data_IF_557181682426
#
_entry.id   IF_557181682426
#
_cell.length_a   1.000
_cell.length_b   1.000
_cell.length_c   1.000
_cell.angle_alpha   90.00
_cell.angle_beta   90.00
_cell.angle_gamma   90.00
#
_symmetry.space_group_name_H-M   'P 1'
#
loop_
_entity.id
_entity.type
_entity.pdbx_description
1 polymer ?
#
# COMPACT_ATOMS: atom_id res chain seq x y z
N UNK A 1 -2.80 15.75 7.52
CA UNK A 1 -2.23 15.00 8.79
C UNK A 1 -1.95 13.36 8.80
N UNK A 2 -2.87 12.88 8.52
CA UNK A 2 -2.98 11.61 8.57
C UNK A 2 -1.56 11.05 7.77
N UNK A 3 -1.75 11.15 6.64
CA UNK A 3 -0.01 10.87 5.47
C UNK A 3 1.29 11.59 6.32
N UNK A 4 1.38 12.13 7.07
CA UNK A 4 2.54 12.71 7.26
C UNK A 4 2.49 12.10 8.25
N UNK A 5 2.09 11.79 9.54
CA UNK A 5 2.00 10.66 10.68
C UNK A 5 2.24 9.00 9.79
N UNK A 6 1.64 8.68 8.81
CA UNK A 6 2.14 7.03 8.31
C UNK A 6 3.52 7.09 8.09
N UNK A 7 3.83 8.40 7.22
CA UNK A 7 5.25 8.17 6.78
C UNK A 7 6.35 8.59 7.91
N UNK A 8 6.01 9.37 8.79
CA UNK A 8 6.88 9.26 9.96
C UNK A 8 6.56 7.74 11.07
N UNK A 9 5.83 7.34 10.71
CA UNK A 9 5.99 5.57 11.19
C UNK A 9 6.13 4.85 10.54
N UNK A 10 6.08 4.62 9.04
CA UNK A 10 6.45 3.85 8.25
C UNK A 10 8.20 4.05 7.61
N UNK A 11 8.16 5.46 7.83
CA UNK A 11 10.22 5.55 7.03
C UNK A 11 11.00 6.14 7.57
N UNK A 12 10.41 7.39 8.74
CA UNK A 12 11.45 7.66 9.83
C UNK A 12 11.39 6.70 11.17
N UNK A 13 10.56 5.78 11.29
CA UNK A 13 10.65 5.15 12.69
C UNK A 13 10.31 5.26 13.37
N UNK A 14 9.24 6.73 13.63
CA UNK A 14 9.05 7.59 14.59
C UNK A 14 7.16 7.43 14.64
N UNK A 15 6.92 6.29 16.05
CA UNK A 15 6.22 6.69 16.00
C UNK A 15 4.83 8.08 17.37
N UNK A 16 4.00 8.20 17.20
CA UNK A 16 3.51 9.58 17.02
C UNK A 16 3.82 10.78 16.81
N UNK A 17 4.57 10.75 15.64
CA UNK A 17 5.08 11.98 15.08
C UNK A 17 4.88 12.31 13.78
N UNK A 18 5.14 13.41 13.19
CA UNK A 18 4.77 13.84 12.06
C UNK A 18 6.42 13.77 11.23
N UNK A 19 6.10 13.12 10.10
CA UNK A 19 7.98 13.93 9.47
C UNK A 19 7.76 15.02 8.71
N UNK A 20 9.19 15.42 8.57
CA UNK A 20 9.54 16.68 8.39
C UNK A 20 10.44 16.29 7.18
N UNK A 21 9.89 15.62 6.45
CA UNK A 21 10.07 15.40 4.52
C UNK A 21 8.83 16.07 4.05
N UNK A 22 9.07 17.42 3.75
CA UNK A 22 8.21 18.16 3.43
C UNK A 22 8.76 18.60 1.74
N UNK A 23 10.11 18.11 1.21
CA UNK A 23 9.91 17.89 0.06
C UNK A 23 9.15 16.89 -0.64
N UNK A 24 8.84 15.38 0.24
CA UNK A 24 8.15 14.48 -0.20
C UNK A 24 6.62 14.49 0.11
N UNK A 25 6.26 15.37 0.94
CA UNK A 25 4.84 16.22 1.38
C UNK A 25 4.41 16.79 0.15
N UNK A 26 5.30 18.24 -0.35
CA UNK A 26 5.58 18.84 -1.48
C UNK A 26 4.85 18.19 -2.86
N UNK A 27 5.74 17.05 -3.11
CA UNK A 27 5.12 16.12 -3.92
C UNK A 27 3.93 15.75 -4.32
N UNK A 28 3.48 15.39 -2.93
CA UNK A 28 2.53 14.58 -2.74
C UNK A 28 1.16 15.69 -2.98
N UNK A 29 1.12 16.66 -2.73
CA UNK A 29 0.12 17.91 -2.51
C UNK A 29 0.15 18.55 -4.27
N UNK A 30 1.49 17.85 -5.08
CA UNK A 30 1.42 18.36 -6.54
C UNK A 30 0.50 17.32 -7.46
N UNK A 31 0.90 16.30 -6.99
CA UNK A 31 -0.13 14.98 -7.63
C UNK A 31 -1.38 15.04 -7.27
N UNK A 32 -1.99 15.76 -6.16
CA UNK A 32 -3.11 16.22 -6.17
C UNK A 32 -3.58 17.15 -7.04
N UNK A 33 -2.80 18.36 -6.85
CA UNK A 33 -3.03 19.57 -7.75
C UNK A 33 -3.28 18.78 -9.01
N UNK A 34 -2.26 18.01 -9.82
CA UNK A 34 -2.55 17.71 -10.98
C UNK A 34 -4.19 16.83 -10.88
N UNK A 35 -4.26 16.10 -10.07
CA UNK A 35 -5.74 14.98 -10.18
C UNK A 35 -6.75 16.52 -9.71
N UNK A 36 -6.60 17.30 -9.01
CA UNK A 36 -7.71 18.33 -9.05
C UNK A 36 -8.35 19.03 -10.42
N UNK A 37 -7.17 19.24 -11.16
CA UNK A 37 -7.19 19.76 -12.23
C UNK A 37 -7.79 19.26 -13.66
N UNK A 38 -7.46 18.00 -13.66
CA UNK A 38 -8.21 16.45 -14.48
C UNK A 38 -9.28 16.65 -14.00
N UNK A 39 -9.75 16.74 -13.05
CA UNK A 39 -10.94 16.72 -12.34
C UNK A 39 -12.19 18.17 -12.84
N UNK A 40 -11.04 19.06 -13.38
CA UNK A 40 -11.64 20.67 -13.21
C UNK A 40 -12.29 21.18 -11.89
N UNK A 41 -11.63 20.47 -10.63
CA UNK A 41 -12.40 21.05 -9.21
C UNK A 41 -11.19 22.20 -9.15
N UNK A 42 -12.15 23.24 -8.73
CA UNK A 42 -11.52 24.27 -8.17
C UNK A 42 -10.74 24.44 -6.82
N UNK A 43 -10.48 23.31 -6.08
CA UNK A 43 -10.17 23.16 -4.76
C UNK A 43 -9.50 21.66 -4.97
N UNK A 44 -8.47 21.93 -3.96
CA UNK A 44 -7.73 20.55 -3.80
C UNK A 44 -8.33 20.04 -2.89
N UNK A 45 -9.43 18.82 -2.70
CA UNK A 45 -10.11 18.01 -1.53
C UNK A 45 -9.33 17.42 -1.01
N UNK A 46 -10.09 16.46 -0.09
CA UNK A 46 -9.52 15.38 0.88
C UNK A 46 -9.45 13.98 -0.58
N UNK A 47 -10.10 13.76 -1.50
CA UNK A 47 -10.19 13.25 -2.29
C UNK A 47 -9.31 13.23 -3.15
N UNK A 48 -8.85 14.11 -3.47
CA UNK A 48 -7.54 14.54 -4.09
C UNK A 48 -6.48 13.88 -3.64
N UNK A 49 -6.03 14.05 -2.49
CA UNK A 49 -4.72 13.46 -1.31
C UNK A 49 -4.82 12.16 -1.58
N UNK A 50 -6.44 11.62 -1.13
CA UNK A 50 -6.11 10.23 -1.24
C UNK A 50 -5.95 9.32 -2.51
N UNK A 51 -6.00 9.78 -4.05
CA UNK A 51 -5.69 9.67 -5.22
C UNK A 51 -4.72 9.99 -5.49
N UNK A 52 -3.82 10.81 -4.53
CA UNK A 52 -2.77 11.12 -4.98
C UNK A 52 -1.25 9.95 -4.03
N UNK A 53 -2.24 9.78 -2.78
CA UNK A 53 -1.54 9.15 -2.17
C UNK A 53 -1.43 7.55 -2.23
N UNK A 54 -2.86 6.71 -3.13
CA UNK A 54 -3.17 6.19 -3.95
C UNK A 54 -1.80 5.71 -5.26
N UNK A 55 -1.82 6.99 -6.00
CA UNK A 55 -1.09 6.76 -7.36
C UNK A 55 0.43 7.05 -6.64
N UNK A 56 0.77 7.01 -5.34
CA UNK A 56 2.30 7.56 -4.93
C UNK A 56 3.11 6.27 -4.74
N UNK A 57 1.62 4.66 -4.22
CA UNK A 57 2.50 3.42 -3.82
C UNK A 57 2.98 3.16 -4.95
N UNK A 58 3.81 1.84 -4.69
CA UNK A 58 4.71 1.20 -5.93
C UNK A 58 3.86 0.26 -6.64
N UNK A 59 4.27 0.10 -7.97
CA UNK A 59 3.56 -0.89 -8.61
C UNK A 59 3.09 -2.49 -7.95
N UNK A 60 4.18 -3.03 -6.93
CA UNK A 60 4.17 -3.93 -6.39
C UNK A 60 2.99 -3.95 -5.08
N UNK A 61 2.57 -3.01 -4.84
CA UNK A 61 1.79 -2.56 -3.96
C UNK A 61 0.25 -2.44 -4.51
N UNK A 62 0.31 -1.57 -5.75
CA UNK A 62 -0.72 -1.35 -6.22
C UNK A 62 -1.04 -2.95 -6.74
N UNK A 63 -0.21 -3.85 -7.38
CA UNK A 63 -0.43 -5.25 -7.69
C UNK A 63 -1.07 -5.94 -6.56
N UNK A 64 -0.54 -6.01 -5.20
CA UNK A 64 -1.26 -6.64 -4.27
C UNK A 64 -2.74 -5.87 -3.73
N UNK A 65 -2.97 -4.23 -4.10
CA UNK A 65 -4.04 -3.95 -3.50
C UNK A 65 -5.56 -4.39 -5.04
N UNK A 66 -4.90 -4.58 -5.92
CA UNK A 66 -5.87 -4.80 -6.76
C UNK A 66 -6.56 -6.37 -7.16
N UNK A 67 -5.41 -7.01 -6.87
CA UNK A 67 -5.65 -8.83 -6.89
C UNK A 67 -5.09 -9.47 -5.24
N UNK A 68 -5.49 -8.63 -4.39
CA UNK A 68 -4.83 -9.21 -2.66
C UNK A 68 -3.29 -9.66 -3.43
N UNK A 69 -2.97 -10.47 -2.04
CA UNK A 69 -2.03 -11.15 -2.21
C UNK A 69 -2.95 -12.06 -3.26
N UNK A 70 -2.57 -12.77 -4.75
CA UNK A 70 -2.80 -14.22 -5.33
C UNK A 70 -3.03 -15.33 -4.59
N UNK A 71 -2.41 -15.46 -3.24
CA UNK A 71 -2.46 -16.50 -1.99
C UNK A 71 -3.28 -16.42 -1.41
N UNK A 72 -3.59 -15.09 -1.38
CA UNK A 72 -4.74 -15.46 -0.17
C UNK A 72 -6.30 -15.59 -0.65
N UNK A 73 -6.61 -15.15 -1.85
CA UNK A 73 -7.76 -16.16 -2.68
C UNK A 73 -7.70 -17.41 -2.63
N UNK A 74 -6.53 -17.83 -3.17
CA UNK A 74 -6.38 -19.58 -3.25
C UNK A 74 -6.60 -20.16 -2.18
N UNK A 75 -5.89 -19.74 -0.62
CA UNK A 75 -5.67 -19.65 0.17
C UNK A 75 -7.22 -20.66 0.96
N UNK A 76 -7.77 -19.57 0.73
CA UNK A 76 -9.06 -19.97 1.65
C UNK A 76 -10.49 -20.74 1.08
N UNK A 77 -9.91 -20.95 -0.32
CA UNK A 77 -11.12 -22.26 -1.25
C UNK A 77 -10.56 -23.76 -1.01
N UNK A 78 -9.00 -23.73 -0.68
CA UNK A 78 -8.60 -25.12 -0.35
C UNK A 78 -8.28 -25.73 0.97
N UNK A 79 -9.40 -26.59 0.93
CA UNK A 79 -9.84 -27.82 1.77
C UNK A 79 -8.16 -28.60 2.39
N UNK A 80 -8.18 -28.49 3.53
CA UNK A 80 -6.98 -29.15 4.15
C UNK A 80 -6.51 -30.16 3.34
N UNK A 81 -7.57 -31.38 3.15
CA UNK A 81 -6.83 -32.40 2.15
C UNK A 81 -5.98 -32.23 1.06
N UNK A 82 -6.53 -30.81 0.09
CA UNK A 82 -5.72 -30.72 -0.82
C UNK A 82 -4.45 -29.68 -0.74
N UNK A 83 -4.70 -29.26 0.46
CA UNK A 83 -2.81 -28.77 1.14
C UNK A 83 -1.95 -29.73 1.36
N UNK A 84 -2.27 -30.58 1.57
CA UNK A 84 -1.73 -32.12 1.90
C UNK A 84 -0.72 -32.68 0.29
N UNK A 85 -1.49 -32.50 0.03
CA UNK A 85 -1.60 -33.21 -1.77
C UNK A 85 -0.41 -32.20 -2.65
N UNK A 86 -0.18 -31.16 -2.26
CA UNK A 86 0.53 -30.11 -3.15
C UNK A 86 1.47 -29.34 -2.28
N UNK A 87 2.95 -30.09 -1.85
CA UNK A 87 3.71 -29.68 -1.17
C UNK A 87 4.66 -28.42 -1.67
N UNK A 88 4.75 -28.27 -3.24
CA UNK A 88 5.65 -27.78 -4.17
C UNK A 88 4.85 -26.00 -3.98
N UNK A 89 3.56 -25.84 -4.20
CA UNK A 89 2.95 -24.79 -4.08
C UNK A 89 3.01 -24.05 -3.40
N UNK A 90 3.59 -24.34 -2.08
CA UNK A 90 3.50 -23.60 -1.09
C UNK A 90 4.97 -23.25 -0.73
N UNK A 91 5.99 -23.94 -1.38
CA UNK A 91 7.40 -23.76 -1.00
C UNK A 91 7.80 -22.22 -0.52
N UNK A 92 7.27 -21.13 -1.18
CA UNK A 92 7.35 -19.78 -0.73
C UNK A 92 6.53 -19.68 0.60
N UNK A 93 5.72 -20.39 1.47
CA UNK A 93 5.17 -20.01 2.18
C UNK A 93 6.13 -20.23 3.42
N UNK A 94 7.20 -21.49 3.48
CA UNK A 94 7.65 -21.59 4.31
C UNK A 94 9.29 -20.86 4.93
N UNK A 95 9.18 -20.02 4.17
CA UNK A 95 11.04 -19.00 4.20
C UNK A 95 10.33 -17.87 5.14
N UNK A 96 8.89 -16.99 5.11
CA UNK A 96 8.23 -16.50 5.88
C UNK A 96 7.73 -16.42 7.35
N UNK A 97 7.79 -17.79 7.70
CA UNK A 97 7.68 -17.76 8.74
C UNK A 97 8.38 -18.52 9.69
N UNK A 98 9.89 -18.27 9.27
CA UNK A 98 11.31 -18.33 9.42
C UNK A 98 12.01 -17.68 10.48
N UNK A 99 11.40 -16.37 10.15
CA UNK A 99 12.21 -15.09 10.66
C UNK A 99 11.55 -13.89 11.59
N UNK A 100 10.97 -14.50 12.36
CA UNK A 100 10.08 -13.87 13.35
C UNK A 100 9.71 -14.70 14.23
#
# INVERSE_FOLDING_TARGET
MKEARARAAKVDNINNALTLRLRELGGLIRAAGDLAVGENAELITAKHIAGAVERSKSAEEQIKDRYGSYTKGLGTDISSAQKEKSPYYFWNQTKDSMFH
#
